data_IF_932929386679
#
_entry.id   IF_932929386679
#
_cell.length_a   1.000
_cell.length_b   1.000
_cell.length_c   1.000
_cell.angle_alpha   90.00
_cell.angle_beta   90.00
_cell.angle_gamma   90.00
#
_symmetry.space_group_name_H-M   'P 1'
#
loop_
_entity.id
_entity.type
_entity.pdbx_description
1 polymer ?
#
# COMPACT_ATOMS: atom_id res chain seq x y z
N UNK A 1 21.33 37.08 -38.99
CA UNK A 1 20.33 35.91 -38.24
C UNK A 1 20.07 36.21 -36.82
N UNK A 2 19.13 37.06 -36.53
CA UNK A 2 19.36 37.50 -34.86
C UNK A 2 17.53 38.09 -34.20
N UNK A 3 16.54 38.52 -34.85
CA UNK A 3 15.76 39.47 -34.54
C UNK A 3 13.92 38.54 -34.77
N UNK A 4 14.29 38.75 -36.36
CA UNK A 4 13.07 38.14 -37.10
C UNK A 4 12.61 36.75 -36.90
N UNK A 5 13.83 35.64 -36.56
CA UNK A 5 13.44 34.36 -36.02
C UNK A 5 13.02 34.06 -34.81
N UNK A 6 13.22 35.28 -33.33
CA UNK A 6 12.45 35.45 -32.51
C UNK A 6 11.41 35.78 -32.20
N UNK A 7 10.88 37.20 -33.31
CA UNK A 7 9.70 37.32 -33.79
C UNK A 7 8.58 35.96 -34.26
N UNK A 8 9.16 35.27 -34.93
CA UNK A 8 8.54 34.64 -35.16
C UNK A 8 8.32 33.51 -34.34
N UNK A 9 8.83 32.85 -33.78
CA UNK A 9 9.41 32.03 -32.72
C UNK A 9 8.18 32.59 -31.41
N UNK A 10 8.26 33.88 -31.08
CA UNK A 10 7.54 34.64 -29.73
C UNK A 10 6.31 34.55 -30.40
N UNK A 11 6.21 35.04 -31.42
CA UNK A 11 4.83 34.35 -32.15
C UNK A 11 4.00 33.05 -32.33
N UNK A 12 4.57 32.04 -32.89
CA UNK A 12 4.58 30.76 -32.52
C UNK A 12 3.96 29.82 -31.09
N UNK A 13 4.90 31.02 -30.23
CA UNK A 13 4.87 29.62 -28.90
C UNK A 13 3.67 30.53 -28.03
N UNK A 14 2.47 31.27 -28.49
CA UNK A 14 1.25 31.66 -28.25
C UNK A 14 0.28 31.86 -29.40
N UNK A 15 0.49 30.12 -29.77
CA UNK A 15 -1.19 30.29 -30.70
C UNK A 15 -2.29 30.91 -29.62
N UNK A 16 -3.21 31.04 -30.70
CA UNK A 16 -4.82 31.63 -30.17
C UNK A 16 -5.04 30.65 -29.59
N UNK A 17 -5.80 30.78 -27.97
CA UNK A 17 -6.33 29.70 -26.98
C UNK A 17 -7.48 29.30 -27.22
N UNK A 18 -7.83 29.89 -28.38
CA UNK A 18 -9.69 29.44 -28.55
C UNK A 18 -9.27 27.86 -29.58
N UNK A 19 -8.01 28.09 -30.85
CA UNK A 19 -8.24 27.20 -31.51
C UNK A 19 -7.54 26.06 -30.54
N UNK A 20 -6.38 26.19 -30.02
CA UNK A 20 -5.83 25.18 -28.99
C UNK A 20 -7.13 24.61 -28.25
N UNK A 21 -8.02 25.01 -27.26
CA UNK A 21 -8.85 24.20 -26.65
C UNK A 21 -9.80 23.75 -27.66
N UNK A 22 -10.16 24.03 -28.89
CA UNK A 22 -10.60 23.20 -30.08
C UNK A 22 -10.10 21.80 -30.22
N UNK A 23 -9.14 22.07 -30.79
CA UNK A 23 -7.67 21.05 -30.88
C UNK A 23 -7.80 19.86 -30.22
N UNK A 24 -7.39 20.33 -28.52
CA UNK A 24 -7.37 19.36 -27.39
C UNK A 24 -9.01 18.90 -27.14
N UNK A 25 -9.84 19.44 -27.13
CA UNK A 25 -11.24 18.94 -26.93
C UNK A 25 -11.41 18.14 -27.97
N UNK A 26 -10.86 18.23 -29.48
CA UNK A 26 -11.59 16.81 -30.59
C UNK A 26 -10.45 16.30 -29.80
N UNK A 27 -9.11 15.90 -30.25
CA UNK A 27 -8.42 15.05 -29.29
C UNK A 27 -8.97 14.44 -28.08
N UNK A 28 -9.48 14.62 -27.24
CA UNK A 28 -9.76 14.25 -25.65
C UNK A 28 -11.25 13.66 -26.36
N UNK A 29 -12.07 14.15 -26.85
CA UNK A 29 -13.32 13.35 -27.35
C UNK A 29 -12.70 12.30 -28.74
N UNK A 30 -12.09 12.08 -29.45
CA UNK A 30 -11.60 10.49 -30.16
C UNK A 30 -10.65 9.94 -28.91
N UNK A 31 -10.31 10.35 -28.14
CA UNK A 31 -9.62 9.30 -27.09
C UNK A 31 -9.98 8.70 -26.08
N UNK A 32 -11.34 9.68 -25.49
CA UNK A 32 -12.66 9.26 -24.46
C UNK A 32 -13.04 8.18 -25.31
N UNK A 33 -13.77 8.41 -26.69
CA UNK A 33 -14.33 7.14 -27.64
C UNK A 33 -13.77 6.04 -27.89
N UNK A 34 -12.20 5.98 -28.23
CA UNK A 34 -11.64 4.82 -28.41
C UNK A 34 -11.11 4.42 -26.45
N UNK A 35 -11.43 5.15 -25.45
CA UNK A 35 -10.78 4.15 -24.61
C UNK A 35 -12.19 3.31 -23.60
N UNK A 36 -13.14 3.85 -24.49
CA UNK A 36 -14.94 3.55 -24.20
C UNK A 36 -15.16 2.39 -24.58
N UNK A 37 -14.48 2.04 -25.92
CA UNK A 37 -14.89 0.88 -27.19
C UNK A 37 -14.04 -0.25 -26.51
N UNK A 38 -12.76 0.37 -25.84
CA UNK A 38 -11.86 -0.68 -25.62
C UNK A 38 -12.88 -1.37 -24.27
N UNK A 39 -12.35 -0.67 -23.63
CA UNK A 39 -13.40 -1.06 -21.75
C UNK A 39 -14.52 -2.15 -22.57
N UNK A 40 -15.37 -1.22 -23.37
CA UNK A 40 -16.25 -2.14 -23.72
C UNK A 40 -16.23 -3.26 -24.13
N UNK A 41 -15.41 -3.73 -24.97
CA UNK A 41 -14.66 -5.06 -25.33
C UNK A 41 -13.97 -5.93 -24.30
N UNK A 42 -13.72 -5.11 -23.56
CA UNK A 42 -13.13 -5.89 -22.50
C UNK A 42 -13.79 -6.57 -21.45
N UNK A 43 -15.08 -5.64 -21.06
CA UNK A 43 -16.33 -5.87 -20.75
C UNK A 43 -17.02 -7.23 -21.15
N UNK A 44 -16.87 -7.73 -22.54
CA UNK A 44 -17.11 -8.69 -23.31
C UNK A 44 -16.68 -9.86 -22.76
N UNK A 45 -15.54 -9.41 -22.96
CA UNK A 45 -14.25 -10.64 -22.89
C UNK A 45 -14.46 -11.54 -21.49
N UNK A 46 -14.24 -10.22 -20.68
CA UNK A 46 -14.37 -10.90 -19.10
C UNK A 46 -15.24 -12.06 -18.62
N UNK A 47 -16.35 -12.23 -19.38
CA UNK A 47 -16.66 -13.54 -18.71
C UNK A 47 -17.09 -14.40 -20.04
N UNK A 48 -16.58 -14.43 -21.09
CA UNK A 48 -16.29 -15.54 -22.09
C UNK A 48 -15.16 -16.72 -21.80
N UNK A 49 -15.53 -17.75 -21.77
CA UNK A 49 -14.79 -18.96 -21.55
C UNK A 49 -13.92 -19.33 -22.94
N UNK A 50 -12.67 -19.51 -22.32
CA UNK A 50 -11.77 -19.58 -23.58
C UNK A 50 -11.95 -20.76 -24.22
N UNK A 51 -11.26 -21.70 -25.45
CA UNK A 51 -11.73 -22.55 -25.96
C UNK A 51 -11.64 -24.02 -24.88
N UNK A 52 -10.63 -23.58 -24.08
CA UNK A 52 -10.36 -24.99 -22.92
C UNK A 52 -11.50 -24.76 -21.59
N UNK A 53 -12.52 -23.71 -21.69
CA UNK A 53 -13.61 -23.72 -20.67
C UNK A 53 -12.75 -22.86 -19.25
N UNK A 54 -11.57 -22.07 -19.17
CA UNK A 54 -10.96 -21.23 -18.68
C UNK A 54 -11.35 -19.74 -18.46
N UNK A 55 -12.02 -19.27 -17.98
CA UNK A 55 -12.55 -18.01 -17.84
C UNK A 55 -11.35 -16.95 -17.23
N UNK A 56 -10.82 -15.71 -18.19
CA UNK A 56 -9.23 -15.35 -17.72
C UNK A 56 -9.72 -14.13 -16.53
N UNK A 57 -9.02 -14.09 -15.55
CA UNK A 57 -9.17 -12.85 -14.26
C UNK A 57 -8.39 -11.28 -14.66
N UNK A 58 -9.22 -10.76 -15.63
CA UNK A 58 -8.69 -9.22 -15.82
C UNK A 58 -8.76 -8.97 -14.54
N UNK A 59 -7.76 -7.82 -13.51
CA UNK A 59 -8.18 -6.92 -12.80
C UNK A 59 -8.19 -5.77 -13.71
N UNK A 60 -9.41 -4.78 -13.34
CA UNK A 60 -9.77 -3.66 -13.81
C UNK A 60 -9.19 -2.66 -12.76
N UNK A 61 -7.66 -2.35 -13.08
CA UNK A 61 -7.00 -1.18 -12.38
C UNK A 61 -7.95 0.18 -12.42
N UNK A 62 -8.71 0.39 -11.05
CA UNK A 62 -8.90 1.93 -11.06
C UNK A 62 -7.89 2.58 -10.95
N UNK A 63 -7.72 3.22 -12.10
CA UNK A 63 -7.28 4.73 -12.64
C UNK A 63 -6.09 4.16 -13.58
N UNK A 64 -6.38 4.28 -14.73
CA UNK A 64 -5.25 4.73 -15.82
C UNK A 64 -3.83 4.13 -15.84
N UNK A 65 -3.53 2.78 -15.06
CA UNK A 65 -2.71 2.08 -15.39
C UNK A 65 -3.06 0.85 -15.96
N UNK A 66 -2.21 1.13 -17.60
CA UNK A 66 -2.30 0.39 -18.58
C UNK A 66 -2.33 -1.42 -17.62
N UNK A 67 -3.46 -1.99 -17.73
CA UNK A 67 -3.84 -3.42 -17.12
C UNK A 67 -3.99 -3.96 -18.65
N UNK A 68 -3.15 -4.18 -19.68
CA UNK A 68 -2.91 -4.54 -21.07
C UNK A 68 -2.47 -6.23 -20.83
N UNK A 69 -2.83 -6.71 -19.57
CA UNK A 69 -2.89 -8.01 -19.53
C UNK A 69 -0.84 -7.88 -19.80
N UNK A 70 -0.07 -6.77 -20.08
CA UNK A 70 1.01 -6.80 -20.05
C UNK A 70 1.27 -5.83 -18.94
N UNK A 71 1.09 -6.49 -17.57
CA UNK A 71 1.84 -6.42 -16.42
C UNK A 71 3.05 -5.38 -16.32
N UNK A 72 3.24 -4.37 -16.94
CA UNK A 72 4.41 -3.35 -16.70
C UNK A 72 4.68 -3.36 -15.30
N UNK A 73 5.32 -4.41 -14.44
CA UNK A 73 5.82 -4.13 -13.35
C UNK A 73 6.65 -2.92 -13.07
N UNK A 74 6.51 -1.93 -13.71
CA UNK A 74 7.54 -0.87 -13.52
C UNK A 74 7.04 0.31 -13.59
N UNK A 75 6.65 0.27 -11.89
CA UNK A 75 6.51 1.80 -11.44
C UNK A 75 6.43 1.20 -9.83
N UNK A 76 6.87 0.28 -9.38
CA UNK A 76 7.24 0.15 -7.71
C UNK A 76 8.53 -0.41 -7.83
N UNK A 77 9.32 0.15 -7.19
CA UNK A 77 11.40 -0.78 -7.57
C UNK A 77 10.85 -1.54 -6.23
N UNK A 78 11.31 -2.97 -6.55
CA UNK A 78 11.59 -3.64 -6.15
C UNK A 78 11.81 -3.52 -4.81
N UNK A 79 12.43 -2.50 -4.38
CA UNK A 79 12.40 -1.93 -2.54
C UNK A 79 11.04 -1.52 -2.21
N UNK A 80 10.30 -0.80 -2.92
CA UNK A 80 9.05 -0.24 -2.44
C UNK A 80 8.34 -1.69 -2.40
N UNK A 81 7.78 -2.54 -3.43
CA UNK A 81 7.09 -3.76 -3.40
C UNK A 81 7.67 -4.56 -2.14
N UNK A 82 8.99 -4.82 -2.06
CA UNK A 82 9.59 -5.23 -0.70
C UNK A 82 8.94 -4.84 0.63
N UNK A 83 8.80 -3.56 0.90
CA UNK A 83 8.88 -3.00 2.14
C UNK A 83 6.88 -2.90 1.88
N UNK A 84 6.79 -2.54 1.16
CA UNK A 84 4.92 -2.91 1.05
C UNK A 84 4.24 -4.21 1.19
N UNK A 85 5.46 -5.26 1.53
CA UNK A 85 4.91 -6.52 2.13
C UNK A 85 5.34 -6.64 2.85
N UNK A 86 6.57 -6.12 3.62
CA UNK A 86 7.18 -6.24 4.89
C UNK A 86 6.13 -5.75 5.69
N UNK A 87 4.80 -4.74 5.63
CA UNK A 87 4.57 -3.93 5.80
C UNK A 87 3.25 -4.81 6.64
N UNK A 88 2.35 -5.76 5.07
CA UNK A 88 1.66 -6.62 5.20
C UNK A 88 1.95 -7.92 5.71
N UNK A 89 3.13 -8.27 6.40
CA UNK A 89 2.78 -9.74 6.58
C UNK A 89 3.65 -9.54 8.31
N UNK A 90 2.47 -9.10 9.30
CA UNK A 90 2.62 -10.12 10.32
C UNK A 90 2.37 -11.38 9.33
N UNK A 91 3.18 -12.42 9.43
CA UNK A 91 2.68 -13.84 9.05
C UNK A 91 1.79 -14.17 10.59
N UNK A 92 0.55 -14.58 9.88
CA UNK A 92 -0.28 -15.15 11.16
C UNK A 92 0.51 -16.21 11.72
N UNK A 93 1.24 -15.94 12.56
CA UNK A 93 2.01 -16.72 13.72
C UNK A 93 1.05 -17.30 14.48
N UNK A 94 0.39 -18.74 13.97
CA UNK A 94 -0.12 -19.72 14.62
C UNK A 94 0.25 -19.55 16.28
N UNK A 95 0.72 -18.41 17.05
CA UNK A 95 1.35 -18.46 18.64
C UNK A 95 0.47 -19.02 19.15
N UNK A 96 -0.89 -19.72 18.73
CA UNK A 96 -1.86 -20.46 19.96
C UNK A 96 -2.51 -21.26 18.70
N UNK A 97 -1.64 -22.13 17.85
CA UNK A 97 -2.34 -23.40 16.99
C UNK A 97 -2.58 -24.84 18.12
N UNK A 98 -1.57 -24.79 19.87
CA UNK A 98 -1.46 -25.47 20.41
C UNK A 98 -1.87 -25.45 21.67
N UNK A 99 -2.59 -26.08 22.04
CA UNK A 99 -2.42 -26.08 23.95
C UNK A 99 -1.01 -26.07 24.91
N UNK A 100 -0.05 -26.77 24.06
CA UNK A 100 1.42 -26.53 24.91
C UNK A 100 1.34 -24.76 25.11
N UNK A 101 1.46 -23.90 23.90
CA UNK A 101 1.67 -22.99 23.77
C UNK A 101 0.96 -21.99 24.63
N UNK A 102 -0.02 -22.28 24.80
CA UNK A 102 -1.49 -21.40 25.76
C UNK A 102 -0.20 -21.70 27.21
N UNK A 103 -0.42 -23.41 27.44
CA UNK A 103 0.14 -23.47 29.22
C UNK A 103 1.55 -22.72 29.55
N UNK A 104 2.76 -22.66 28.15
CA UNK A 104 3.44 -22.70 28.33
C UNK A 104 3.56 -20.86 28.88
N UNK A 105 2.82 -19.73 27.76
CA UNK A 105 2.78 -18.50 28.38
C UNK A 105 1.88 -18.28 30.06
N UNK A 106 1.21 -19.11 30.22
CA UNK A 106 0.83 -18.87 31.62
C UNK A 106 1.23 -19.39 32.77
N UNK A 107 2.48 -20.35 32.40
CA UNK A 107 3.69 -20.10 33.03
C UNK A 107 4.82 -19.59 33.54
N UNK A 108 5.23 -18.59 32.17
CA UNK A 108 5.83 -17.47 31.96
C UNK A 108 5.29 -16.36 32.49
N UNK A 109 3.91 -16.20 32.58
CA UNK A 109 3.25 -15.15 32.99
C UNK A 109 3.39 -15.26 34.52
N UNK A 110 2.97 -16.20 34.82
CA UNK A 110 2.83 -16.66 36.62
C UNK A 110 4.34 -16.51 37.02
N UNK A 111 5.46 -17.15 36.58
CA UNK A 111 6.96 -17.11 36.83
C UNK A 111 7.20 -15.58 37.20
N UNK A 112 7.06 -14.56 36.15
CA UNK A 112 7.10 -12.89 36.05
C UNK A 112 6.61 -12.27 37.33
N UNK A 113 5.19 -12.77 37.12
CA UNK A 113 4.78 -12.13 38.28
C UNK A 113 5.21 -12.12 39.91
N UNK A 114 5.58 -13.66 40.00
CA UNK A 114 6.06 -13.93 41.48
C UNK A 114 7.61 -13.44 41.82
N UNK A 115 8.59 -13.31 40.65
CA UNK A 115 9.57 -12.33 40.58
C UNK A 115 8.82 -11.15 41.06
N UNK A 116 8.29 -10.53 40.80
CA UNK A 116 7.70 -8.58 40.75
C UNK A 116 7.16 -8.87 42.03
N UNK A 117 6.54 -9.93 42.61
CA UNK A 117 6.39 -10.05 44.12
C UNK A 117 7.27 -9.85 44.94
N UNK A 118 8.11 -10.94 45.19
CA UNK A 118 8.87 -10.59 45.98
C UNK A 118 10.38 -9.77 45.74
N UNK A 119 10.40 -9.15 44.05
CA UNK A 119 11.03 -7.59 44.42
C UNK A 119 9.81 -6.96 45.34
N UNK A 120 8.94 -6.77 45.15
CA UNK A 120 8.13 -5.82 45.88
C UNK A 120 8.20 -6.08 47.31
N UNK A 121 8.04 -7.43 47.90
CA UNK A 121 8.38 -7.88 49.19
C UNK A 121 9.36 -7.23 49.63
N UNK A 122 10.67 -7.38 49.21
CA UNK A 122 12.13 -6.75 50.11
C UNK A 122 12.27 -5.54 49.36
N UNK A 123 11.27 -4.80 48.83
CA UNK A 123 11.20 -3.16 48.62
C UNK A 123 9.92 -2.83 49.75
N UNK A 124 9.22 -3.40 50.10
CA UNK A 124 8.17 -3.42 51.22
C UNK A 124 9.29 -3.21 52.63
N UNK A 125 9.73 -4.25 52.82
CA UNK A 125 10.75 -4.92 53.92
C UNK A 125 11.88 -3.33 53.94
N UNK A 126 12.57 -2.80 53.29
CA UNK A 126 13.74 -1.94 53.18
C UNK A 126 13.07 -0.31 53.32
N UNK A 127 11.67 -0.23 52.81
CA UNK A 127 11.33 1.01 53.29
C UNK A 127 10.37 0.88 54.81
N UNK A 128 9.98 -0.50 55.33
CA UNK A 128 9.92 -0.53 56.88
C UNK A 128 10.83 -0.74 57.53
N UNK A 129 12.03 -0.91 57.13
CA UNK A 129 13.26 -0.62 57.91
C UNK A 129 13.59 0.62 57.69
N UNK A 130 13.80 1.28 56.84
CA UNK A 130 13.29 3.13 57.00
C UNK A 130 13.04 3.59 57.98
N UNK A 131 11.30 3.25 57.85
CA UNK A 131 10.40 4.20 58.51
C UNK A 131 10.99 3.76 59.71
N UNK A 132 11.22 2.43 60.30
CA UNK A 132 11.25 2.12 61.85
C UNK A 132 11.57 3.16 62.51
N UNK A 133 11.16 3.36 63.60
CA UNK A 133 11.25 4.93 64.77
C UNK A 133 12.23 4.22 65.53
N UNK A 134 13.19 4.97 65.56
CA UNK A 134 14.46 4.54 66.81
C UNK A 134 14.27 5.73 68.05
N UNK A 135 13.62 5.54 68.51
CA UNK A 135 13.32 6.57 70.03
C UNK A 135 14.84 6.31 70.74
N UNK A 136 15.59 7.47 70.06
CA UNK A 136 15.68 8.42 71.96
C UNK A 136 14.25 9.28 71.53
#
# INVERSE_FOLDING_TARGET
>A
RGLARYMLDYGAARPDSDAVRGDVDAFMARFEEAQYERDRMLAQQQNVADADGFIPVVRRARGGRNSDGVASVAAMSVDDARAASAARKDPVTYSDLYRFQARERKRDQLADLRRRFDEDKEKIVRMRQARQFRPY
#
